data_IF_611388555346
#
_entry.id   IF_611388555346
#
_cell.length_a   1.000
_cell.length_b   1.000
_cell.length_c   1.000
_cell.angle_alpha   90.00
_cell.angle_beta   90.00
_cell.angle_gamma   90.00
#
_symmetry.space_group_name_H-M   'P 1'
#
loop_
_entity.id
_entity.type
_entity.pdbx_description
1 polymer ?
#
# COMPACT_ATOMS: atom_id res chain seq x y z
N UNK A 1 -13.52 4.84 -27.20
CA UNK A 1 -13.35 4.14 -25.44
C UNK A 1 -13.29 4.82 -24.56
N UNK A 2 -14.71 3.89 -23.89
CA UNK A 2 -14.94 4.55 -23.01
C UNK A 2 -14.21 4.89 -21.61
N UNK A 3 -13.84 5.68 -20.94
CA UNK A 3 -13.13 5.70 -19.87
C UNK A 3 -13.45 4.98 -18.44
N UNK A 4 -12.72 3.89 -17.91
CA UNK A 4 -12.43 2.80 -16.85
C UNK A 4 -14.24 3.38 -15.82
N UNK A 5 -14.75 2.98 -15.25
CA UNK A 5 -15.59 2.81 -14.25
C UNK A 5 -15.21 3.55 -12.98
N UNK A 6 -15.01 4.04 -12.60
CA UNK A 6 -14.56 5.04 -11.86
C UNK A 6 -15.16 4.76 -10.43
N UNK A 7 -14.45 3.90 -9.39
CA UNK A 7 -15.42 3.65 -7.89
C UNK A 7 -15.02 4.83 -6.98
N UNK A 8 -16.21 5.03 -5.71
CA UNK A 8 -16.22 5.55 -5.17
C UNK A 8 -15.74 5.07 -3.57
N UNK A 9 -15.05 5.07 -3.06
CA UNK A 9 -14.68 4.39 -1.47
C UNK A 9 -14.55 5.51 0.00
N UNK A 10 -14.73 5.01 0.46
CA UNK A 10 -14.93 5.64 2.50
C UNK A 10 -13.57 5.53 2.60
N UNK A 11 -12.97 6.41 3.22
CA UNK A 11 -11.28 6.23 3.85
C UNK A 11 -11.58 5.64 5.33
N UNK A 12 -10.70 4.71 4.67
CA UNK A 12 -10.39 4.46 6.66
C UNK A 12 -9.63 5.15 7.33
N UNK A 13 -9.56 4.91 8.44
CA UNK A 13 -8.93 5.80 9.96
C UNK A 13 -7.65 6.51 9.29
N UNK A 14 -7.34 7.14 9.89
CA UNK A 14 -5.78 7.61 9.64
C UNK A 14 -4.80 6.66 10.54
N UNK A 15 -3.65 6.50 9.48
CA UNK A 15 -2.62 5.45 9.93
C UNK A 15 -0.98 6.66 9.74
N UNK A 16 -0.94 7.48 10.94
CA UNK A 16 0.46 7.87 10.81
C UNK A 16 1.24 7.26 11.85
N UNK A 17 2.02 7.00 11.55
CA UNK A 17 3.81 6.33 11.86
C UNK A 17 4.58 7.27 11.88
N UNK A 18 5.26 8.05 12.78
CA UNK A 18 6.41 9.27 12.39
C UNK A 18 6.23 10.23 11.16
N UNK A 19 5.13 10.68 11.07
CA UNK A 19 4.36 11.52 9.60
C UNK A 19 4.77 10.66 8.12
N UNK A 20 4.68 8.85 8.43
CA UNK A 20 4.53 8.22 7.54
C UNK A 20 3.43 7.74 7.32
N UNK A 21 2.61 6.94 6.35
CA UNK A 21 1.36 6.20 6.01
C UNK A 21 1.78 5.01 5.75
N UNK A 22 2.49 3.56 6.14
CA UNK A 22 2.60 2.73 5.24
C UNK A 22 1.30 2.06 4.78
N UNK A 23 1.89 1.44 3.83
CA UNK A 23 1.09 0.05 3.28
C UNK A 23 1.18 -0.87 3.07
N UNK A 24 0.69 -2.39 3.43
CA UNK A 24 1.24 -3.27 3.08
C UNK A 24 0.95 -4.29 2.04
N UNK A 25 1.84 -4.43 1.05
CA UNK A 25 1.69 -5.55 -0.14
C UNK A 25 1.91 -6.54 0.52
N UNK A 26 0.88 -7.25 -0.56
CA UNK A 26 1.23 -9.02 -0.26
C UNK A 26 1.47 -9.92 -1.59
N UNK A 27 2.25 -10.58 -1.11
CA UNK A 27 1.82 -11.58 -3.03
C UNK A 27 1.37 -13.03 -3.21
N UNK A 28 0.47 -13.02 -3.09
CA UNK A 28 -0.06 -14.77 -3.64
C UNK A 28 0.20 -15.73 -4.90
N UNK A 29 1.19 -16.68 -4.74
CA UNK A 29 1.89 -17.14 -5.99
C UNK A 29 1.53 -19.04 -6.01
N UNK A 30 0.54 -19.34 -7.11
CA UNK A 30 -0.22 -20.52 -6.98
C UNK A 30 -1.17 -20.78 -6.08
N UNK A 31 -1.89 -19.43 -5.64
CA UNK A 31 -3.10 -19.68 -4.98
C UNK A 31 -2.11 -19.70 -3.02
N UNK A 32 -1.06 -19.62 -2.93
CA UNK A 32 -0.53 -19.56 -1.77
C UNK A 32 -0.13 -18.20 -1.10
N UNK A 33 -0.01 -17.45 -0.28
CA UNK A 33 0.78 -16.20 0.37
C UNK A 33 2.54 -17.00 0.28
N UNK A 34 3.35 -15.98 -0.44
CA UNK A 34 4.56 -15.68 -0.73
C UNK A 34 5.03 -14.93 0.02
N UNK A 35 4.54 -14.00 0.09
CA UNK A 35 5.53 -12.60 1.13
C UNK A 35 4.69 -11.42 1.23
N UNK A 36 5.18 -10.85 1.99
CA UNK A 36 4.96 -9.34 1.91
C UNK A 36 5.88 -8.05 1.82
N UNK A 37 5.23 -6.94 1.74
CA UNK A 37 6.69 -5.96 1.89
C UNK A 37 5.64 -4.58 2.11
N UNK A 38 6.37 -3.63 2.73
CA UNK A 38 6.22 -2.51 3.26
C UNK A 38 6.25 -1.44 2.47
N UNK A 39 5.58 0.03 1.70
CA UNK A 39 5.27 1.23 1.60
C UNK A 39 5.65 1.83 2.22
N UNK A 40 6.20 3.20 2.69
CA UNK A 40 5.87 4.27 3.43
C UNK A 40 6.18 5.29 2.47
N UNK A 41 5.29 6.21 2.83
CA UNK A 41 5.22 7.75 2.66
C UNK A 41 4.59 8.75 3.11
N UNK A 42 4.75 10.42 3.26
CA UNK A 42 4.52 10.86 4.10
C UNK A 42 3.19 11.84 2.98
N UNK A 43 2.87 11.30 2.31
CA UNK A 43 1.69 11.42 1.29
C UNK A 43 0.84 10.05 2.16
N UNK A 44 -0.74 10.82 1.73
CA UNK A 44 -1.49 9.53 2.37
C UNK A 44 -1.58 8.13 1.50
N UNK A 45 -1.35 8.61 -0.06
CA UNK A 45 -1.64 7.57 -1.17
C UNK A 45 0.39 7.54 -1.61
N UNK A 46 0.78 5.98 -1.46
CA UNK A 46 2.05 6.03 -1.48
C UNK A 46 2.04 6.22 -3.33
N UNK A 47 3.48 7.05 -3.75
CA UNK A 47 3.97 7.31 -5.07
C UNK A 47 4.62 5.78 -5.29
N UNK A 48 4.93 5.79 -6.86
CA UNK A 48 6.23 5.12 -6.88
C UNK A 48 7.85 4.86 -6.12
N UNK A 49 7.61 6.44 -6.00
CA UNK A 49 9.14 6.52 -5.23
C UNK A 49 8.93 6.72 -3.76
N UNK A 50 8.19 6.21 -2.85
CA UNK A 50 7.54 6.10 -1.70
C UNK A 50 9.13 5.09 -0.94
N UNK A 51 9.10 5.06 0.27
CA UNK A 51 10.29 4.19 0.45
C UNK A 51 9.71 2.50 1.02
N UNK A 52 10.81 1.54 0.72
CA UNK A 52 10.82 0.46 0.62
C UNK A 52 11.26 0.02 2.24
N UNK A 53 10.11 -0.40 3.27
CA UNK A 53 10.60 -0.26 5.06
C UNK A 53 11.00 -1.84 4.51
N UNK A 54 11.96 -2.42 5.18
CA UNK A 54 12.16 -4.14 5.78
C UNK A 54 11.39 -4.46 6.70
N UNK A 55 10.72 -5.39 6.84
CA UNK A 55 9.98 -6.08 7.67
C UNK A 55 10.90 -7.22 8.21
N UNK A 56 10.53 -7.79 9.49
CA UNK A 56 11.39 -8.03 10.29
C UNK A 56 11.81 -8.92 9.71
N UNK A 57 12.43 -10.27 9.80
CA UNK A 57 12.97 -11.40 9.47
C UNK A 57 13.76 -12.38 11.37
#
# INVERSE_FOLDING_TARGET
MAPPAQGLQVLPPELNFSCNHPVIGYWIIGGEPADIGLREDTSLIPSNTSLFSPHWF
#
